data_IF_488729064179
#
_entry.id   IF_488729064179
#
_cell.length_a   1.000
_cell.length_b   1.000
_cell.length_c   1.000
_cell.angle_alpha   90.00
_cell.angle_beta   90.00
_cell.angle_gamma   90.00
#
_symmetry.space_group_name_H-M   'P 1'
#
loop_
_entity.id
_entity.type
_entity.pdbx_description
1 polymer ?
#
# COMPACT_ATOMS: atom_id res chain seq x y z
N UNK A 1 -48.68 49.12 -63.20
CA UNK A 1 -47.97 48.02 -63.73
C UNK A 1 -47.04 47.00 -62.76
N UNK A 2 -47.73 45.96 -62.49
CA UNK A 2 -47.49 45.09 -61.45
C UNK A 2 -46.55 44.35 -61.57
N UNK A 3 -45.85 44.45 -61.16
CA UNK A 3 -45.18 43.22 -61.89
C UNK A 3 -44.83 41.67 -60.34
N UNK A 4 -45.46 40.79 -60.70
CA UNK A 4 -45.18 39.66 -59.44
C UNK A 4 -44.29 39.24 -59.78
N UNK A 5 -43.63 38.84 -58.34
CA UNK A 5 -42.26 37.83 -58.28
C UNK A 5 -42.84 37.07 -57.52
N UNK A 6 -42.70 35.36 -58.45
CA UNK A 6 -42.92 34.48 -57.64
C UNK A 6 -41.78 34.02 -56.73
N UNK A 7 -41.80 34.08 -55.33
CA UNK A 7 -41.07 33.90 -54.71
C UNK A 7 -41.64 32.19 -54.44
N UNK A 8 -40.65 31.21 -54.42
CA UNK A 8 -40.49 29.70 -54.06
C UNK A 8 -39.76 29.75 -52.51
N UNK A 9 -40.43 29.52 -51.67
CA UNK A 9 -40.26 29.35 -50.29
C UNK A 9 -39.84 27.67 -50.52
N UNK A 10 -38.82 27.53 -50.11
CA UNK A 10 -38.46 26.34 -50.03
C UNK A 10 -38.11 26.36 -48.35
N UNK A 11 -38.92 25.57 -47.29
CA UNK A 11 -38.98 25.38 -46.46
C UNK A 11 -37.63 24.30 -45.90
N UNK A 12 -36.46 24.81 -45.91
CA UNK A 12 -35.70 24.19 -45.44
C UNK A 12 -35.49 24.48 -43.89
N UNK A 13 -36.09 23.20 -43.20
CA UNK A 13 -36.29 22.81 -41.78
C UNK A 13 -34.46 22.70 -41.36
N UNK A 14 -34.43 24.13 -40.73
CA UNK A 14 -32.74 24.13 -39.95
C UNK A 14 -33.55 23.56 -38.20
N UNK A 15 -33.21 22.11 -38.28
CA UNK A 15 -33.04 21.34 -37.19
C UNK A 15 -32.19 22.52 -36.42
N UNK A 16 -32.78 22.86 -35.29
CA UNK A 16 -32.02 22.63 -34.03
C UNK A 16 -30.42 22.12 -34.16
N UNK A 17 -29.51 22.11 -34.49
CA UNK A 17 -28.13 21.22 -33.85
C UNK A 17 -28.10 21.78 -32.82
N UNK A 18 -28.55 21.14 -31.98
CA UNK A 18 -28.02 20.95 -30.01
C UNK A 18 -26.72 19.63 -30.78
N UNK A 19 -25.80 20.61 -29.78
CA UNK A 19 -24.34 19.71 -29.55
C UNK A 19 -24.89 18.28 -29.64
N UNK A 20 -24.84 17.41 -30.50
CA UNK A 20 -24.84 16.35 -30.37
C UNK A 20 -23.53 16.06 -29.26
N UNK A 21 -23.54 16.13 -28.02
CA UNK A 21 -22.35 15.37 -27.41
C UNK A 21 -22.65 14.00 -27.81
N UNK A 22 -21.30 13.66 -28.47
CA UNK A 22 -20.65 12.08 -28.50
C UNK A 22 -21.34 11.18 -27.40
N UNK A 23 -22.39 10.75 -27.04
CA UNK A 23 -22.71 9.92 -25.74
C UNK A 23 -21.50 8.75 -25.81
N UNK A 24 -20.47 9.13 -25.44
CA UNK A 24 -19.85 7.57 -24.86
C UNK A 24 -19.89 6.77 -23.97
N UNK A 25 -20.84 5.62 -24.03
CA UNK A 25 -21.19 5.11 -22.95
C UNK A 25 -20.34 4.89 -21.67
N UNK A 26 -20.90 6.02 -21.16
CA UNK A 26 -20.18 5.94 -19.68
C UNK A 26 -20.15 4.25 -18.40
N UNK A 27 -20.07 3.24 -19.26
CA UNK A 27 -18.94 2.46 -18.46
C UNK A 27 -18.56 2.71 -17.13
N UNK A 28 -19.18 3.48 -15.81
CA UNK A 28 -18.74 4.08 -14.76
C UNK A 28 -19.74 5.17 -13.94
N UNK A 29 -20.20 4.94 -13.61
CA UNK A 29 -21.59 5.32 -12.96
C UNK A 29 -19.93 5.94 -11.76
N UNK A 30 -19.75 7.19 -11.98
CA UNK A 30 -19.03 7.68 -10.76
C UNK A 30 -20.16 7.95 -9.83
N UNK A 31 -20.35 7.63 -8.74
CA UNK A 31 -21.00 7.89 -7.74
C UNK A 31 -20.50 9.28 -7.02
N UNK A 32 -21.14 10.13 -7.75
CA UNK A 32 -21.09 11.43 -6.67
C UNK A 32 -22.06 11.37 -5.42
N UNK A 33 -21.52 11.50 -4.73
CA UNK A 33 -21.89 11.27 -2.93
C UNK A 33 -22.96 12.60 -3.54
N UNK A 34 -24.35 12.77 -2.82
CA UNK A 34 -25.12 13.49 -2.69
C UNK A 34 -24.47 14.72 -1.67
N UNK A 35 -24.33 16.12 -2.47
CA UNK A 35 -23.79 16.86 -2.02
C UNK A 35 -22.81 17.72 -2.51
N UNK A 36 -21.93 17.47 -3.72
CA UNK A 36 -20.94 17.84 -4.29
C UNK A 36 -21.17 19.33 -5.22
N UNK A 37 -21.08 20.15 -4.73
CA UNK A 37 -21.31 21.38 -5.42
C UNK A 37 -20.51 21.33 -6.56
N UNK A 38 -20.58 21.39 -7.61
CA UNK A 38 -19.77 21.40 -8.61
C UNK A 38 -19.67 23.17 -8.53
N UNK A 39 -18.91 23.68 -8.19
CA UNK A 39 -17.88 25.36 -8.23
C UNK A 39 -18.37 24.97 -9.71
N UNK A 40 -18.83 26.03 -10.32
CA UNK A 40 -18.98 26.57 -11.71
C UNK A 40 -17.21 27.32 -11.45
N UNK A 41 -16.21 27.16 -12.21
CA UNK A 41 -15.04 28.20 -12.33
C UNK A 41 -15.86 29.52 -13.02
N UNK A 42 -15.31 30.25 -11.96
CA UNK A 42 -15.48 31.85 -11.83
C UNK A 42 -15.09 32.30 -13.41
N UNK A 43 -15.49 32.28 -14.32
CA UNK A 43 -15.13 32.70 -15.97
C UNK A 43 -14.47 34.71 -15.24
N UNK A 44 -13.01 34.35 -15.32
CA UNK A 44 -12.53 35.61 -15.17
C UNK A 44 -12.47 35.89 -16.40
N UNK A 45 -13.68 37.17 -16.43
CA UNK A 45 -14.00 38.18 -17.91
C UNK A 45 -12.69 39.18 -17.46
N UNK A 46 -11.98 39.02 -18.71
CA UNK A 46 -11.17 40.11 -19.38
C UNK A 46 -11.59 41.01 -19.75
N UNK A 47 -11.82 42.22 -19.51
CA UNK A 47 -12.29 43.62 -20.27
C UNK A 47 -11.75 43.82 -21.52
N UNK A 48 -11.95 43.70 -22.57
CA UNK A 48 -11.16 43.14 -24.54
C UNK A 48 -11.41 45.09 -24.42
N UNK A 49 -10.42 45.47 -24.19
CA UNK A 49 -10.35 47.06 -24.10
C UNK A 49 -9.03 47.35 -25.50
N UNK A 50 -9.12 48.20 -26.33
CA UNK A 50 -7.73 48.44 -27.02
C UNK A 50 -7.48 50.17 -27.08
N UNK A 51 -6.61 50.75 -26.22
CA UNK A 51 -6.58 52.17 -26.30
C UNK A 51 -5.94 52.23 -27.60
N UNK A 52 -6.69 54.04 -28.21
CA UNK A 52 -6.01 53.97 -29.16
C UNK A 52 -5.97 55.75 -28.85
N UNK A 53 -5.11 56.79 -29.77
CA UNK A 53 -4.41 58.10 -29.17
C UNK A 53 -4.59 58.71 -30.45
N UNK A 54 -4.78 59.68 -30.79
CA UNK A 54 -4.79 60.29 -32.54
C UNK A 54 -4.72 62.23 -32.47
N UNK A 55 -4.39 62.35 -33.24
CA UNK A 55 -4.20 64.18 -33.73
C UNK A 55 -5.19 63.83 -34.84
N UNK A 56 -6.62 64.97 -34.84
CA UNK A 56 -7.18 65.00 -36.10
C UNK A 56 -6.86 66.73 -36.64
N UNK A 57 -6.47 66.56 -37.66
CA UNK A 57 -6.09 68.17 -38.44
C UNK A 57 -6.96 68.28 -39.41
N UNK A 58 -7.29 69.95 -39.78
CA UNK A 58 -8.15 70.06 -40.74
C UNK A 58 -7.20 69.80 -42.00
N UNK A 59 -8.00 69.98 -43.56
CA UNK A 59 -6.95 69.84 -44.79
C UNK A 59 -5.96 71.05 -44.86
N UNK A 60 -5.56 71.53 -43.99
CA UNK A 60 -4.67 72.51 -44.11
C UNK A 60 -3.42 72.09 -42.85
N UNK A 61 -3.47 71.10 -42.52
CA UNK A 61 -2.79 70.60 -41.24
C UNK A 61 -2.47 70.94 -39.74
N UNK A 62 -4.22 72.35 -39.75
CA UNK A 62 -4.26 73.00 -38.44
C UNK A 62 -4.73 71.60 -37.72
N UNK A 63 -5.19 71.76 -36.21
CA UNK A 63 -5.48 71.25 -35.55
C UNK A 63 -6.74 71.65 -35.53
N UNK A 64 -7.80 70.52 -35.29
CA UNK A 64 -9.23 71.14 -35.34
C UNK A 64 -9.50 71.55 -33.83
N UNK A 65 -10.48 72.61 -33.98
CA UNK A 65 -11.32 73.07 -32.46
C UNK A 65 -11.21 72.36 -31.06
N UNK A 66 -11.38 72.61 -30.12
CA UNK A 66 -11.15 72.12 -28.95
C UNK A 66 -12.78 72.22 -29.10
N UNK A 67 -13.55 70.94 -28.84
CA UNK A 67 -14.88 70.06 -28.21
C UNK A 67 -15.10 68.80 -28.98
N UNK A 68 -16.31 68.84 -28.59
CA UNK A 68 -16.75 66.96 -28.77
C UNK A 68 -17.01 66.79 -30.36
N UNK A 69 -16.20 65.36 -30.25
CA UNK A 69 -16.31 65.35 -32.19
C UNK A 69 -16.81 63.69 -32.17
N UNK A 70 -18.07 63.38 -32.68
CA UNK A 70 -18.57 62.51 -33.18
C UNK A 70 -17.64 61.56 -34.03
N UNK A 71 -17.01 60.20 -33.30
CA UNK A 71 -16.04 59.26 -34.10
C UNK A 71 -16.66 57.99 -34.01
N UNK A 72 -16.12 57.85 -35.48
CA UNK A 72 -16.97 55.96 -36.03
C UNK A 72 -15.90 55.40 -35.94
N UNK A 73 -15.56 54.47 -35.18
CA UNK A 73 -14.30 53.55 -35.39
C UNK A 73 -14.76 52.37 -36.18
N UNK A 74 -13.39 51.56 -37.07
CA UNK A 74 -14.09 50.30 -37.96
C UNK A 74 -12.71 49.56 -37.82
N UNK A 75 -13.20 48.48 -37.90
CA UNK A 75 -11.84 47.35 -37.86
C UNK A 75 -12.38 46.35 -39.33
N UNK A 76 -11.26 46.26 -39.97
CA UNK A 76 -11.44 45.34 -40.94
C UNK A 76 -10.36 44.14 -41.45
N UNK A 77 -10.83 42.92 -41.63
CA UNK A 77 -9.19 42.28 -42.53
C UNK A 77 -8.46 42.69 -43.29
N UNK A 78 -8.84 43.59 -44.48
CA UNK A 78 -8.34 43.86 -45.84
C UNK A 78 -7.71 45.50 -45.62
N UNK A 79 -7.00 45.87 -46.34
CA UNK A 79 -6.74 47.27 -46.25
C UNK A 79 -7.49 48.32 -46.76
N UNK A 80 -8.10 47.81 -48.05
CA UNK A 80 -8.95 48.26 -48.92
C UNK A 80 -10.49 47.75 -49.32
N UNK A 81 -11.35 48.38 -49.68
CA UNK A 81 -12.65 47.30 -49.75
C UNK A 81 -12.89 46.73 -48.14
N UNK A 82 -13.82 45.54 -48.22
CA UNK A 82 -14.68 44.64 -47.58
C UNK A 82 -15.48 45.37 -46.51
N UNK A 83 -15.85 44.28 -45.72
CA UNK A 83 -16.96 44.68 -44.79
C UNK A 83 -16.37 44.81 -43.17
N UNK A 84 -16.74 45.93 -42.36
CA UNK A 84 -15.84 45.59 -40.86
C UNK A 84 -16.38 44.73 -40.18
N UNK A 85 -15.96 43.71 -39.70
CA UNK A 85 -16.37 42.91 -38.98
C UNK A 85 -17.15 43.75 -37.79
N UNK A 86 -16.07 45.03 -36.88
CA UNK A 86 -16.39 45.53 -35.56
C UNK A 86 -16.64 47.33 -36.08
N UNK A 87 -17.41 47.80 -35.25
CA UNK A 87 -17.59 48.79 -35.29
C UNK A 87 -18.57 49.23 -34.38
N UNK A 88 -18.01 51.16 -34.19
CA UNK A 88 -18.36 51.28 -32.35
C UNK A 88 -18.50 52.77 -33.01
N UNK A 89 -19.10 53.66 -32.12
CA UNK A 89 -19.50 55.20 -32.15
C UNK A 89 -19.65 55.77 -31.18
N UNK A 90 -18.54 56.77 -30.87
CA UNK A 90 -18.00 57.53 -29.87
C UNK A 90 -18.32 58.66 -29.97
N UNK A 91 -18.94 59.71 -28.49
CA UNK A 91 -18.11 60.87 -28.84
C UNK A 91 -17.28 61.41 -27.50
N UNK A 92 -16.46 61.81 -28.46
CA UNK A 92 -14.97 62.11 -27.99
C UNK A 92 -14.54 63.65 -27.96
N UNK A 93 -14.07 63.82 -26.89
CA UNK A 93 -13.45 65.31 -26.61
C UNK A 93 -12.10 65.36 -27.18
N UNK A 94 -12.02 66.22 -27.69
CA UNK A 94 -10.88 66.50 -28.49
C UNK A 94 -10.04 68.01 -27.88
N UNK A 95 -8.99 68.03 -27.87
CA UNK A 95 -8.29 69.01 -27.18
C UNK A 95 -6.95 69.45 -27.63
N UNK A 96 -6.71 70.69 -28.14
CA UNK A 96 -5.56 70.87 -29.60
C UNK A 96 -5.58 69.66 -30.20
N UNK A 97 -6.63 69.13 -30.80
CA UNK A 97 -6.70 68.12 -32.32
C UNK A 97 -6.52 67.06 -31.71
N UNK A 98 -5.52 66.63 -30.49
CA UNK A 98 -5.41 65.38 -29.87
C UNK A 98 -6.75 64.87 -29.14
N UNK A 99 -6.58 63.32 -28.92
CA UNK A 99 -7.66 62.74 -28.31
C UNK A 99 -7.01 61.21 -27.99
N UNK A 100 -7.86 60.69 -27.18
CA UNK A 100 -7.58 59.54 -26.48
C UNK A 100 -9.14 58.78 -25.92
N UNK A 101 -8.83 57.18 -26.63
CA UNK A 101 -10.83 56.78 -26.63
C UNK A 101 -10.16 54.83 -25.89
N UNK A 102 -10.66 54.32 -25.58
CA UNK A 102 -10.92 53.31 -25.34
C UNK A 102 -11.87 52.50 -26.54
N UNK A 103 -11.42 51.62 -27.47
CA UNK A 103 -12.04 50.92 -28.45
C UNK A 103 -12.66 49.79 -27.22
N UNK A 104 -13.91 49.91 -27.68
CA UNK A 104 -14.86 47.92 -26.74
C UNK A 104 -15.72 48.62 -25.88
N UNK A 105 -15.38 49.61 -25.66
CA UNK A 105 -15.87 50.47 -24.05
C UNK A 105 -17.49 50.58 -24.34
N UNK A 106 -18.32 50.83 -25.47
CA UNK A 106 -19.54 51.05 -26.13
C UNK A 106 -19.96 49.67 -26.86
N UNK A 107 -19.46 49.17 -27.49
CA UNK A 107 -19.19 47.60 -28.27
C UNK A 107 -18.47 47.05 -28.33
N UNK A 108 -18.90 46.14 -27.68
CA UNK A 108 -17.59 45.34 -27.28
C UNK A 108 -16.68 44.42 -28.03
N UNK A 109 -15.69 44.40 -28.31
CA UNK A 109 -15.13 43.18 -29.26
C UNK A 109 -15.03 42.07 -28.75
N UNK A 110 -15.93 41.13 -29.51
CA UNK A 110 -16.53 39.67 -29.23
C UNK A 110 -14.86 38.90 -29.95
N UNK A 111 -14.26 39.88 -31.04
CA UNK A 111 -13.83 38.41 -31.15
C UNK A 111 -12.90 39.25 -32.77
N UNK A 112 -11.60 38.50 -32.31
CA UNK A 112 -10.88 39.29 -33.64
C UNK A 112 -10.19 37.87 -34.59
N UNK A 113 -9.87 38.07 -35.67
CA UNK A 113 -9.47 37.02 -36.48
C UNK A 113 -8.37 36.60 -36.00
N UNK A 114 -8.19 35.18 -36.05
CA UNK A 114 -7.03 34.73 -35.58
C UNK A 114 -5.86 34.69 -36.28
N UNK A 115 -6.21 34.52 -38.37
CA UNK A 115 -5.17 34.92 -38.71
C UNK A 115 -5.50 36.12 -39.57
N UNK A 116 -4.63 36.85 -40.18
CA UNK A 116 -4.42 37.67 -41.04
C UNK A 116 -4.32 39.28 -40.15
N UNK A 117 -4.33 40.32 -41.02
CA UNK A 117 -4.10 41.07 -40.85
C UNK A 117 -5.29 42.75 -40.43
N UNK A 118 -5.07 43.00 -39.29
CA UNK A 118 -6.39 43.93 -38.70
C UNK A 118 -5.74 45.51 -38.80
N UNK A 119 -7.09 46.22 -39.52
CA UNK A 119 -6.86 47.61 -40.13
C UNK A 119 -8.18 48.17 -39.41
N UNK A 120 -7.77 49.59 -38.62
CA UNK A 120 -8.76 50.52 -38.12
C UNK A 120 -8.53 51.65 -39.16
N UNK A 121 -10.10 51.64 -39.06
CA UNK A 121 -10.47 53.28 -39.87
C UNK A 121 -11.69 54.19 -39.26
N UNK A 122 -11.27 55.16 -39.20
CA UNK A 122 -11.63 56.52 -38.43
C UNK A 122 -12.66 57.05 -39.42
N UNK A 123 -13.62 57.33 -39.14
CA UNK A 123 -14.75 58.48 -39.57
C UNK A 123 -15.10 59.55 -38.65
N UNK A 124 -14.66 60.91 -38.93
CA UNK A 124 -15.04 62.26 -38.01
C UNK A 124 -16.67 62.59 -38.47
N UNK A 125 -17.68 62.78 -37.51
CA UNK A 125 -18.80 62.86 -37.57
C UNK A 125 -19.51 61.93 -38.99
N UNK A 126 -20.37 62.74 -40.03
CA UNK A 126 -20.87 62.78 -41.01
C UNK A 126 -20.23 62.48 -42.27
N UNK A 127 -18.60 62.69 -42.40
CA UNK A 127 -17.64 62.57 -43.28
C UNK A 127 -17.40 61.59 -43.99
N UNK A 128 -16.63 61.90 -44.85
CA UNK A 128 -15.75 60.20 -45.32
C UNK A 128 -14.95 59.51 -44.38
N UNK A 129 -15.19 58.58 -43.90
CA UNK A 129 -14.03 57.30 -43.57
C UNK A 129 -12.67 58.05 -44.38
N UNK A 130 -11.55 58.02 -43.37
CA UNK A 130 -10.29 58.41 -43.31
C UNK A 130 -9.46 57.31 -43.85
N UNK A 131 -8.51 57.76 -45.02
CA UNK A 131 -7.48 57.15 -45.89
C UNK A 131 -6.63 57.75 -45.83
N UNK A 132 -5.36 56.54 -45.74
CA UNK A 132 -4.88 55.05 -45.88
C UNK A 132 -5.90 54.28 -44.49
N UNK A 133 -5.95 53.75 -44.01
CA UNK A 133 -6.63 52.71 -43.12
C UNK A 133 -5.36 52.55 -41.91
N UNK A 134 -5.08 52.42 -41.03
CA UNK A 134 -4.27 52.31 -39.59
C UNK A 134 -3.92 50.64 -39.66
N UNK A 135 -2.69 49.85 -39.98
CA UNK A 135 -2.74 49.13 -39.69
C UNK A 135 -2.20 48.60 -38.12
N UNK A 136 -3.07 47.60 -37.52
CA UNK A 136 -2.74 47.57 -35.85
C UNK A 136 -1.30 46.14 -36.54
N UNK A 137 -0.51 46.08 -35.41
CA UNK A 137 0.92 45.68 -35.16
C UNK A 137 0.98 45.10 -33.77
N UNK A 138 1.75 44.06 -33.97
CA UNK A 138 1.69 43.60 -32.33
C UNK A 138 3.40 44.21 -31.91
N UNK A 139 3.38 44.45 -30.69
CA UNK A 139 4.48 44.96 -29.59
C UNK A 139 5.48 43.66 -29.59
N UNK A 140 7.02 44.83 -29.78
CA UNK A 140 8.08 43.37 -30.11
C UNK A 140 7.73 42.35 -28.87
N UNK A 141 7.77 42.70 -27.45
CA UNK A 141 7.63 41.85 -26.33
C UNK A 141 6.41 40.70 -26.97
N UNK A 142 4.83 40.98 -27.08
CA UNK A 142 3.75 40.45 -27.52
C UNK A 142 4.44 38.98 -28.48
N UNK A 143 5.49 38.88 -29.04
CA UNK A 143 4.87 38.40 -29.99
C UNK A 143 5.93 36.87 -28.94
N UNK A 144 6.30 37.05 -27.72
CA UNK A 144 6.49 35.56 -27.33
C UNK A 144 5.25 35.36 -26.51
N UNK A 145 4.20 35.91 -26.85
CA UNK A 145 2.67 34.92 -26.24
C UNK A 145 2.35 34.28 -27.27
N UNK A 146 2.87 33.88 -28.40
CA UNK A 146 2.53 32.65 -29.05
C UNK A 146 2.74 31.34 -28.50
N UNK A 147 3.82 31.52 -27.22
CA UNK A 147 3.91 30.51 -26.44
C UNK A 147 2.67 30.04 -25.57
N UNK A 148 2.04 31.30 -25.24
CA UNK A 148 0.42 30.87 -24.06
C UNK A 148 -0.31 30.04 -25.30
N UNK A 149 -0.36 30.70 -26.80
CA UNK A 149 -1.30 30.45 -27.11
C UNK A 149 -1.50 28.48 -26.98
N UNK A 150 -0.54 28.04 -26.74
CA UNK A 150 -0.09 26.65 -26.61
C UNK A 150 -0.42 25.79 -25.39
N UNK A 151 -0.81 26.61 -24.75
CA UNK A 151 -0.59 26.34 -22.92
C UNK A 151 -1.34 25.36 -22.89
N UNK A 152 -2.74 24.90 -23.32
CA UNK A 152 -3.48 23.64 -23.05
C UNK A 152 -2.89 22.42 -23.89
N UNK A 153 -1.68 22.72 -24.49
CA UNK A 153 -1.01 21.55 -25.46
C UNK A 153 0.11 20.89 -24.80
N UNK A 154 -0.20 19.53 -24.33
CA UNK A 154 0.87 19.21 -24.25
C UNK A 154 1.73 18.45 -25.45
N UNK A 155 3.28 18.45 -25.68
CA UNK A 155 3.95 18.21 -26.95
C UNK A 155 2.89 18.78 -28.22
N UNK A 156 1.98 19.58 -28.09
CA UNK A 156 1.42 20.17 -28.92
C UNK A 156 0.17 19.14 -29.64
N UNK A 157 -0.13 18.49 -28.09
CA UNK A 157 -1.57 17.73 -28.36
C UNK A 157 -2.76 17.88 -26.81
N UNK A 158 -3.72 18.17 -27.59
CA UNK A 158 -4.59 18.46 -26.49
C UNK A 158 -5.37 17.21 -25.67
N UNK A 159 -5.58 17.55 -24.59
CA UNK A 159 -5.65 16.28 -23.53
C UNK A 159 -6.65 15.00 -23.62
N UNK A 160 -7.64 15.09 -25.03
CA UNK A 160 -7.97 14.87 -25.64
C UNK A 160 -7.39 13.41 -26.61
N UNK A 161 -6.12 13.74 -26.96
CA UNK A 161 -5.39 12.94 -27.34
C UNK A 161 -4.60 12.03 -26.54
N UNK A 162 -4.63 12.21 -25.12
CA UNK A 162 -4.09 11.14 -24.27
C UNK A 162 -5.12 10.63 -23.57
N UNK A 163 -4.66 9.17 -23.58
CA UNK A 163 -5.69 8.27 -22.91
C UNK A 163 -5.74 8.50 -21.42
N UNK A 164 -6.75 8.61 -20.76
CA UNK A 164 -6.74 8.63 -19.63
C UNK A 164 -5.94 7.73 -18.27
N UNK A 165 -4.72 7.46 -18.42
CA UNK A 165 -4.27 6.47 -17.64
C UNK A 165 -4.72 6.51 -16.09
N UNK A 166 -5.95 5.22 -16.02
CA UNK A 166 -6.54 5.05 -14.64
C UNK A 166 -5.36 3.98 -14.32
N UNK A 167 -4.82 4.44 -13.11
CA UNK A 167 -3.48 3.66 -12.62
C UNK A 167 -4.24 3.70 -10.89
N UNK A 168 -4.31 2.41 -10.72
CA UNK A 168 -5.01 1.93 -9.51
C UNK A 168 -3.30 2.10 -8.21
N UNK A 169 -3.05 2.99 -7.34
CA UNK A 169 -2.20 2.79 -6.69
C UNK A 169 -2.77 2.28 -5.73
N UNK A 170 -1.97 0.88 -5.62
CA UNK A 170 -2.00 -0.35 -5.00
C UNK A 170 -1.65 0.39 -3.18
N UNK A 171 -1.42 1.36 -2.81
CA UNK A 171 -1.14 2.21 -1.65
C UNK A 171 -1.90 2.81 -1.50
N UNK A 172 -2.76 3.87 -1.10
CA UNK A 172 -3.57 5.21 -0.80
C UNK A 172 -4.45 4.45 0.44
N UNK A 173 -3.89 4.58 1.76
CA UNK A 173 -4.68 3.97 3.23
C UNK A 173 -5.27 5.64 3.47
N UNK A 174 -5.72 6.11 2.93
CA UNK A 174 -6.52 7.86 3.03
C UNK A 174 -7.56 8.10 2.30
N UNK A 175 -7.94 7.18 2.18
CA UNK A 175 -10.04 7.31 2.06
C UNK A 175 -10.83 5.87 2.00
N UNK A 176 -10.79 5.36 3.06
CA UNK A 176 -12.32 4.33 3.11
C UNK A 176 -11.68 3.17 3.74
N UNK A 177 -10.72 2.45 3.33
CA UNK A 177 -10.36 0.87 3.46
C UNK A 177 -9.52 0.04 3.91
N UNK A 178 -9.45 0.38 5.44
CA UNK A 178 -8.08 -0.26 6.35
C UNK A 178 -9.01 -1.69 6.22
N UNK A 179 -8.85 -2.94 5.29
CA UNK A 179 -9.24 -4.27 4.97
C UNK A 179 -8.26 -5.11 3.87
N UNK A 180 -7.03 -4.03 3.42
CA UNK A 180 -5.53 -4.29 3.16
C UNK A 180 -4.66 -3.90 3.65
N UNK A 181 -3.62 -5.44 4.04
CA UNK A 181 -1.74 -4.84 4.15
C UNK A 181 -0.92 -5.51 3.52
N UNK A 182 -0.56 -4.80 2.64
CA UNK A 182 0.91 -5.74 1.49
C UNK A 182 -0.06 -5.96 0.33
N UNK A 183 -1.35 -5.52 -0.05
CA UNK A 183 -2.14 -5.78 -1.06
C UNK A 183 -3.00 -7.27 -1.08
N UNK A 184 -3.33 -7.79 0.28
CA UNK A 184 -3.54 -9.31 0.52
C UNK A 184 -5.06 -8.70 1.37
N UNK A 185 -6.01 -9.11 1.54
CA UNK A 185 -7.41 -9.16 2.29
C UNK A 185 -6.96 -9.00 3.53
N UNK A 186 -7.15 -8.98 4.58
CA UNK A 186 -6.75 -9.16 5.99
C UNK A 186 -7.60 -10.71 6.91
N UNK A 187 -8.79 -10.75 5.73
CA UNK A 187 -9.51 -12.62 5.97
C UNK A 187 -8.17 -13.23 5.44
N UNK A 188 -7.46 -12.81 4.85
CA UNK A 188 -6.59 -13.60 3.50
C UNK A 188 -4.87 -13.41 5.00
N UNK A 189 -4.89 -13.41 5.89
CA UNK A 189 -3.88 -12.96 6.45
C UNK A 189 -3.34 -13.76 7.76
N UNK A 190 -4.64 -14.58 8.04
CA UNK A 190 -4.84 -15.52 8.98
C UNK A 190 -3.85 -16.40 8.35
N UNK A 191 -4.04 -17.03 7.16
CA UNK A 191 -2.50 -17.83 6.87
C UNK A 191 -1.32 -18.21 6.88
N UNK A 192 -0.89 -16.43 7.17
CA UNK A 192 0.38 -16.39 7.27
C UNK A 192 1.14 -15.21 8.39
N UNK A 193 0.12 -15.31 9.15
CA UNK A 193 0.05 -14.52 10.71
C UNK A 193 -0.08 -15.78 11.41
N UNK A 194 0.36 -15.88 13.49
CA UNK A 194 0.02 -16.67 14.23
C UNK A 194 -0.98 -15.49 15.12
N UNK A 195 -2.22 -15.32 14.91
CA UNK A 195 -2.75 -14.09 16.03
C UNK A 195 -2.21 -14.70 17.50
N UNK A 196 -1.98 -13.68 18.12
CA UNK A 196 -1.41 -13.50 19.23
C UNK A 196 -2.77 -13.83 20.42
N UNK A 197 -2.69 -14.29 22.00
CA UNK A 197 -3.47 -14.77 22.15
C UNK A 197 -4.97 -15.53 21.79
N UNK A 198 -5.27 -16.13 20.64
CA UNK A 198 -5.97 -16.69 20.39
C UNK A 198 -5.81 -18.61 20.18
N UNK A 199 -6.90 -19.19 21.34
CA UNK A 199 -6.64 -20.92 20.95
C UNK A 199 -6.29 -21.28 19.16
N UNK A 200 -5.36 -22.28 19.40
CA UNK A 200 -5.40 -22.65 18.24
C UNK A 200 -5.00 -22.41 17.15
N UNK A 201 -4.15 -20.41 17.34
CA UNK A 201 -3.64 -20.19 16.25
C UNK A 201 -2.22 -20.73 16.16
N UNK A 202 -1.29 -21.57 16.30
CA UNK A 202 -0.17 -22.56 15.97
C UNK A 202 -1.43 -24.10 15.49
N UNK A 203 -1.52 -24.36 14.50
CA UNK A 203 -2.18 -25.87 14.27
C UNK A 203 -0.70 -26.84 13.56
N UNK A 204 -1.14 -27.65 13.64
CA UNK A 204 -0.14 -28.86 13.30
C UNK A 204 0.60 -28.63 11.72
N UNK A 205 -0.49 -28.21 10.62
CA UNK A 205 -0.32 -27.86 9.59
C UNK A 205 0.86 -26.77 8.90
N UNK A 206 0.96 -26.46 10.40
CA UNK A 206 1.86 -24.71 10.36
C UNK A 206 3.24 -25.21 10.82
N UNK A 207 3.79 -26.19 11.62
CA UNK A 207 4.69 -27.17 12.09
C UNK A 207 5.33 -28.40 10.98
N UNK A 208 6.46 -28.32 10.20
CA UNK A 208 6.88 -29.23 9.79
C UNK A 208 7.23 -30.47 10.64
N UNK A 209 7.25 -31.78 10.18
CA UNK A 209 7.40 -32.68 10.83
C UNK A 209 8.86 -32.82 11.20
N UNK A 210 9.50 -33.00 12.27
CA UNK A 210 10.65 -33.37 12.53
C UNK A 210 11.75 -32.07 12.57
N UNK A 211 10.95 -30.81 12.30
CA UNK A 211 11.32 -29.61 12.50
C UNK A 211 11.98 -28.88 13.87
N UNK A 212 11.38 -29.27 14.91
CA UNK A 212 11.32 -28.99 16.16
C UNK A 212 11.76 -29.13 16.70
N UNK A 213 13.23 -28.66 17.21
CA UNK A 213 14.25 -29.36 18.11
C UNK A 213 13.93 -28.67 19.69
N UNK A 214 15.32 -29.47 20.82
CA UNK A 214 15.31 -28.97 22.15
C UNK A 214 15.63 -26.87 21.82
N UNK A 215 16.61 -26.52 20.92
CA UNK A 215 17.15 -25.24 20.87
C UNK A 215 15.23 -24.19 20.61
N UNK A 216 14.00 -24.89 20.07
CA UNK A 216 13.20 -24.23 19.63
C UNK A 216 12.36 -23.67 20.79
N UNK A 217 12.71 -24.66 22.37
CA UNK A 217 11.61 -24.36 23.39
C UNK A 217 12.73 -23.75 24.74
N UNK A 218 12.31 -23.02 25.52
CA UNK A 218 12.51 -22.50 26.16
C UNK A 218 13.18 -23.27 27.02
N UNK A 219 14.44 -23.75 28.07
CA UNK A 219 15.27 -24.28 28.59
C UNK A 219 14.48 -24.85 29.78
N UNK A 220 13.74 -24.29 30.46
CA UNK A 220 12.62 -25.15 31.28
C UNK A 220 11.19 -25.69 30.60
N UNK A 221 11.04 -25.63 29.63
CA UNK A 221 10.12 -26.56 28.91
C UNK A 221 9.32 -27.62 29.24
N UNK A 222 8.57 -28.02 29.96
CA UNK A 222 7.54 -29.23 30.22
C UNK A 222 6.30 -29.59 29.33
N UNK A 223 6.44 -30.38 28.46
CA UNK A 223 5.35 -30.49 27.86
C UNK A 223 4.23 -30.69 28.21
N UNK A 224 2.83 -30.52 28.40
CA UNK A 224 2.04 -30.94 29.20
C UNK A 224 1.15 -32.34 29.30
N UNK A 225 1.81 -33.14 28.38
CA UNK A 225 1.71 -34.32 28.46
C UNK A 225 2.98 -35.44 27.85
N UNK A 226 4.21 -34.66 28.37
CA UNK A 226 5.41 -35.32 28.16
C UNK A 226 5.35 -36.87 28.33
N UNK A 227 5.11 -37.85 27.36
CA UNK A 227 5.33 -39.00 27.75
C UNK A 227 6.74 -39.39 28.31
N UNK A 228 6.98 -39.68 29.61
CA UNK A 228 8.12 -40.23 29.96
C UNK A 228 8.33 -41.37 29.50
N UNK A 229 7.71 -42.30 29.56
CA UNK A 229 6.98 -43.62 29.22
C UNK A 229 7.64 -44.19 27.69
N UNK A 230 8.28 -43.21 26.69
CA UNK A 230 8.66 -43.55 25.40
C UNK A 230 9.87 -43.48 26.17
N UNK A 231 11.07 -42.77 26.38
CA UNK A 231 12.13 -42.78 27.02
C UNK A 231 12.01 -43.65 27.90
N UNK A 232 11.22 -44.07 28.60
CA UNK A 232 11.61 -45.13 29.60
C UNK A 232 11.22 -46.86 28.85
N UNK A 233 10.63 -46.69 27.24
CA UNK A 233 10.20 -48.05 26.64
C UNK A 233 11.84 -48.58 26.26
N UNK A 234 12.31 -47.52 25.62
CA UNK A 234 13.53 -47.40 24.90
C UNK A 234 15.01 -47.60 25.71
N UNK A 235 14.62 -47.05 27.60
CA UNK A 235 15.85 -46.92 28.37
C UNK A 235 15.61 -48.94 28.67
N UNK A 236 17.02 -48.97 28.44
CA UNK A 236 17.28 -50.54 29.20
C UNK A 236 17.18 -50.48 30.51
N UNK A 237 16.32 -51.51 30.87
CA UNK A 237 15.87 -52.03 32.22
C UNK A 237 16.72 -52.19 33.39
N UNK A 238 17.68 -51.50 33.38
CA UNK A 238 18.73 -52.33 34.18
C UNK A 238 19.11 -51.94 35.48
N UNK A 239 18.67 -50.44 36.20
CA UNK A 239 19.40 -50.06 37.17
C UNK A 239 18.32 -49.92 38.55
N UNK A 240 16.81 -49.90 38.19
CA UNK A 240 16.00 -49.54 39.59
C UNK A 240 15.24 -50.72 39.94
N UNK A 241 14.60 -51.07 38.94
CA UNK A 241 13.79 -52.45 39.10
C UNK A 241 14.14 -53.91 39.42
N UNK A 242 15.32 -53.70 38.58
CA UNK A 242 16.11 -55.54 38.62
C UNK A 242 16.72 -55.75 40.03
N UNK A 243 17.40 -54.31 40.66
CA UNK A 243 18.46 -54.17 41.77
C UNK A 243 17.43 -54.51 42.89
N UNK A 244 16.26 -53.71 43.11
CA UNK A 244 15.21 -53.64 43.86
C UNK A 244 14.28 -55.12 44.04
N UNK A 245 14.00 -55.85 42.93
CA UNK A 245 13.57 -57.31 42.79
C UNK A 245 14.35 -58.19 43.67
N UNK A 246 15.98 -58.14 42.94
CA UNK A 246 16.79 -59.23 43.19
C UNK A 246 17.82 -58.83 44.87
N UNK A 247 17.44 -58.36 45.46
CA UNK A 247 17.81 -57.71 46.81
C UNK A 247 18.13 -59.36 47.59
N UNK A 248 17.51 -59.97 47.43
CA UNK A 248 17.02 -60.98 48.22
C UNK A 248 17.77 -62.58 47.23
N UNK A 249 18.63 -62.46 46.48
CA UNK A 249 19.30 -62.78 45.83
C UNK A 249 20.59 -62.91 45.47
N UNK A 250 21.07 -63.79 46.01
CA UNK A 250 23.07 -64.27 45.15
C UNK A 250 22.91 -65.21 44.65
N UNK A 251 23.50 -64.84 43.44
CA UNK A 251 23.73 -65.72 42.27
C UNK A 251 22.39 -66.75 42.01
N UNK A 252 21.10 -65.99 41.81
CA UNK A 252 19.98 -66.61 41.48
C UNK A 252 19.35 -67.51 42.40
N UNK A 253 20.04 -67.45 44.03
CA UNK A 253 19.54 -68.07 44.99
C UNK A 253 18.82 -67.10 45.92
N UNK A 254 17.67 -67.75 46.41
CA UNK A 254 17.34 -66.82 47.75
C UNK A 254 18.18 -66.92 48.70
N UNK A 255 18.30 -66.54 49.01
CA UNK A 255 19.20 -65.63 50.70
C UNK A 255 18.66 -66.20 52.13
N UNK A 256 17.44 -66.20 51.83
CA UNK A 256 16.21 -65.91 53.11
C UNK A 256 16.39 -67.92 53.80
N UNK A 257 16.67 -68.54 52.27
CA UNK A 257 16.71 -70.19 52.68
C UNK A 257 18.46 -70.58 53.38
N UNK A 258 19.38 -69.64 53.37
CA UNK A 258 20.61 -70.00 53.31
C UNK A 258 20.94 -70.19 54.83
N UNK A 259 20.51 -68.98 55.79
CA UNK A 259 20.40 -69.23 57.32
C UNK A 259 20.76 -70.51 57.80
N UNK A 260 19.99 -72.21 57.92
CA UNK A 260 20.26 -72.97 57.82
C UNK A 260 21.58 -73.94 57.73
N UNK A 261 22.38 -73.57 56.61
CA UNK A 261 23.15 -74.17 55.80
C UNK A 261 24.46 -73.55 56.07
N UNK A 262 24.89 -72.41 56.42
CA UNK A 262 26.20 -72.11 56.86
C UNK A 262 26.29 -72.05 58.40
N UNK A 263 27.52 -72.29 58.49
CA UNK A 263 27.84 -71.84 60.08
C UNK A 263 28.03 -70.52 60.17
N UNK A 264 27.66 -69.67 61.12
CA UNK A 264 27.88 -68.34 61.32
C UNK A 264 28.92 -68.35 62.20
N UNK A 265 30.29 -67.16 61.82
CA UNK A 265 31.43 -67.21 62.30
C UNK A 265 31.31 -66.50 63.45
N UNK A 266 31.81 -67.11 64.82
CA UNK A 266 31.91 -66.43 66.05
C UNK A 266 30.96 -66.61 66.97
N UNK A 267 29.43 -67.42 66.51
CA UNK A 267 28.78 -67.47 67.15
C UNK A 267 28.75 -69.02 68.06
N UNK A 268 28.53 -69.14 69.53
CA UNK A 268 29.05 -70.31 70.45
C UNK A 268 27.86 -71.11 69.79
N UNK A 269 28.48 -72.66 69.51
CA UNK A 269 27.52 -73.94 69.26
C UNK A 269 26.70 -73.99 68.14
N UNK A 270 28.01 -73.06 66.86
CA UNK A 270 27.10 -72.85 66.01
C UNK A 270 27.60 -74.29 65.16
N UNK A 271 28.27 -75.12 65.64
CA UNK A 271 28.72 -76.87 65.23
C UNK A 271 27.87 -77.37 65.84
N UNK A 272 26.67 -78.25 65.66
CA UNK A 272 26.31 -78.99 66.88
C UNK A 272 26.37 -80.60 66.52
N UNK A 273 25.84 -81.47 67.32
CA UNK A 273 26.28 -83.35 67.11
C UNK A 273 25.45 -83.77 65.78
N UNK A 274 24.45 -83.10 65.55
CA UNK A 274 23.61 -83.34 64.24
C UNK A 274 23.94 -82.55 63.28
N UNK A 275 25.50 -81.99 63.08
CA UNK A 275 25.80 -81.51 62.10
C UNK A 275 27.52 -82.23 61.93
N UNK A 276 27.88 -82.73 62.38
CA UNK A 276 28.89 -84.37 62.58
C UNK A 276 28.20 -85.72 61.83
N UNK A 277 28.94 -86.15 61.03
CA UNK A 277 28.61 -87.26 61.11
C UNK A 277 29.38 -88.51 61.39
N UNK A 278 29.02 -89.24 62.12
CA UNK A 278 29.62 -90.27 63.22
C UNK A 278 30.69 -91.20 62.71
N UNK A 279 31.88 -91.43 63.19
CA UNK A 279 32.85 -91.67 62.74
C UNK A 279 33.89 -91.00 61.88
N UNK A 280 33.70 -89.64 61.24
CA UNK A 280 34.40 -88.98 60.27
C UNK A 280 35.43 -88.23 60.30
N UNK A 281 35.22 -87.73 61.89
CA UNK A 281 36.35 -86.98 62.50
C UNK A 281 37.85 -87.74 62.88
N UNK A 282 38.45 -87.40 61.38
CA UNK A 282 39.85 -88.09 62.06
C UNK A 282 40.66 -87.08 62.78
N UNK A 283 41.98 -87.51 63.28
CA UNK A 283 43.25 -86.95 63.91
C UNK A 283 43.86 -85.23 63.02
N UNK A 284 43.50 -85.83 61.74
CA UNK A 284 43.85 -84.44 60.47
C UNK A 284 42.99 -83.56 60.75
N UNK A 285 41.80 -83.72 61.26
CA UNK A 285 40.30 -82.76 61.12
C UNK A 285 40.42 -81.83 62.12
N UNK A 286 41.46 -81.99 63.39
CA UNK A 286 41.52 -81.00 64.61
C UNK A 286 43.28 -80.57 64.65
N UNK A 287 43.21 -79.50 65.49
CA UNK A 287 44.73 -78.28 65.03
C UNK A 287 45.35 -79.59 66.12
N UNK A 288 46.74 -79.48 65.55
CA UNK A 288 47.89 -80.40 66.27
C UNK A 288 48.12 -80.17 67.58
N UNK A 289 47.44 -79.55 68.36
CA UNK A 289 47.84 -79.04 69.49
C UNK A 289 46.44 -79.40 70.45
N UNK A 290 44.72 -79.61 69.88
CA UNK A 290 44.04 -79.98 70.66
C UNK A 290 43.78 -81.22 71.73
N UNK A 291 43.49 -80.59 72.57
CA UNK A 291 43.08 -81.57 73.66
C UNK A 291 41.81 -81.33 74.05
N UNK A 292 40.99 -82.56 73.49
CA UNK A 292 40.23 -82.94 73.95
C UNK A 292 39.96 -82.45 75.79
N UNK A 293 38.71 -81.69 76.17
CA UNK A 293 38.52 -81.13 77.87
C UNK A 293 38.00 -82.39 78.43
N UNK A 294 37.99 -83.61 77.96
CA UNK A 294 37.48 -84.79 78.61
C UNK A 294 38.41 -85.95 78.11
N UNK A 295 39.01 -86.24 77.55
CA UNK A 295 39.83 -87.27 76.88
C UNK A 295 40.05 -88.18 77.85
N UNK A 296 39.11 -89.38 77.86
CA UNK A 296 39.06 -90.59 78.82
C UNK A 296 40.48 -91.39 78.50
N UNK A 297 41.34 -90.82 78.93
CA UNK A 297 43.08 -91.71 78.55
C UNK A 297 42.54 -92.94 80.16
N UNK A 298 42.22 -92.45 80.64
CA UNK A 298 42.02 -92.89 81.99
C UNK A 298 41.23 -94.62 81.92
N UNK A 299 40.20 -94.56 81.14
CA UNK A 299 39.81 -96.17 81.06
C UNK A 299 40.48 -97.04 79.95
N UNK A 300 41.11 -96.76 79.29
CA UNK A 300 42.37 -97.37 78.30
C UNK A 300 43.23 -98.25 79.15
N UNK A 301 43.77 -97.44 80.11
CA UNK A 301 44.92 -97.97 81.43
C UNK A 301 44.10 -98.80 81.93
N UNK A 302 42.84 -99.19 82.41
CA UNK A 302 42.70 -100.21 83.14
C UNK A 302 42.60 -101.86 82.47
N UNK A 303 42.65 -101.65 81.38
CA UNK A 303 42.65 -102.77 80.76
C UNK A 303 43.88 -103.22 79.95
N UNK A 304 44.89 -102.75 80.34
CA UNK A 304 46.42 -103.55 80.02
C UNK A 304 46.45 -104.66 81.05
N UNK A 305 46.87 -106.10 80.45
CA UNK A 305 47.66 -106.65 81.01
C UNK A 305 48.99 -106.20 81.87
N UNK A 306 49.24 -106.72 82.76
CA UNK A 306 50.47 -106.36 83.16
C UNK A 306 51.54 -107.32 82.84
#
# INVERSE_FOLDING_TARGET
MTVRSVIIIIAICTGLIQANEVQIPATGSKNILPGTTIVSTDAITIPRLLSYQGRLTDSLGNPVPDGSYQLTFRLYSQETGGTPFWTEVQTVSVRNGIFSVLLGSVTPISSVPDAGTVYLSLQVDTGSELTPRLRIVSAAYAFLTERAANSDLLQGRDTTYFARAVHTHAYVDSAGGAQRIAGLALTGLDSRYVNEGQANSVTSGMITDGTLQRADVASGFKAPYADTADYARVAPAVDSARIAGNSHRLQGKDTTALDVRYVNEGQANSVTSGMITDGTLQRADVASGFKAPYADTADYARVAPA
#
